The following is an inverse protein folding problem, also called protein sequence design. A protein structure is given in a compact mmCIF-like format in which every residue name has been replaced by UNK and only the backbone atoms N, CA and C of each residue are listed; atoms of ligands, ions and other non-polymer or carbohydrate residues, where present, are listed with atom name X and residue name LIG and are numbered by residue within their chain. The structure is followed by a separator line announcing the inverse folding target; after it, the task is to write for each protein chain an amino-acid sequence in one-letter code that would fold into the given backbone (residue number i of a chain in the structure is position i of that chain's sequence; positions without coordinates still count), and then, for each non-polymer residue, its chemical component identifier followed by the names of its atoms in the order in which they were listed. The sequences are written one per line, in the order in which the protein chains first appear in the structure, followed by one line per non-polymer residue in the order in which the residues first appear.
data_IF_686012952907
#
_entry.id   IF_686012952907
#
_cell.length_a   1.000
_cell.length_b   1.000
_cell.length_c   1.000
_cell.angle_alpha   90.00
_cell.angle_beta   90.00
_cell.angle_gamma   90.00
#
_symmetry.space_group_name_H-M   'P 1'
#
loop_
_entity.id
_entity.type
_entity.pdbx_description
1 polymer ?
#
# COMPACT_ATOMS: atom_id res chain seq x y z
N UNK A 1 -33.10 12.74 -1.36
CA UNK A 1 -32.84 13.36 0.00
C UNK A 1 -31.17 13.77 0.18
N UNK A 2 -30.47 15.30 -0.09
CA UNK A 2 -29.10 15.38 -0.52
C UNK A 2 -28.97 16.21 1.35
N UNK A 3 -28.60 14.88 2.14
CA UNK A 3 -27.90 15.67 3.35
C UNK A 3 -27.22 16.76 3.67
N UNK A 4 -27.38 17.86 4.38
CA UNK A 4 -26.42 19.12 4.10
C UNK A 4 -25.14 18.32 4.25
N UNK A 5 -24.43 18.97 3.65
CA UNK A 5 -22.65 18.68 3.72
C UNK A 5 -22.12 18.38 5.04
N UNK A 6 -22.94 19.98 5.89
CA UNK A 6 -22.25 19.94 7.19
C UNK A 6 -22.78 18.46 8.23
N UNK A 7 -23.60 17.54 8.25
CA UNK A 7 -24.03 16.66 8.68
C UNK A 7 -23.14 15.59 8.39
N UNK A 8 -22.83 15.24 7.03
CA UNK A 8 -21.15 14.30 6.94
C UNK A 8 -20.01 15.01 6.85
N UNK A 9 -19.71 15.75 6.98
CA UNK A 9 -18.38 16.94 7.74
C UNK A 9 -18.52 15.92 9.27
N UNK A 10 -19.44 16.99 10.05
CA UNK A 10 -19.52 16.07 11.36
C UNK A 10 -19.41 14.99 11.48
N UNK A 11 -20.13 14.00 10.90
CA UNK A 11 -20.04 12.77 11.02
C UNK A 11 -18.44 12.00 10.57
N UNK A 12 -17.90 12.24 9.68
CA UNK A 12 -16.15 11.95 9.63
C UNK A 12 -15.29 12.29 10.73
N UNK A 13 -15.92 13.51 11.23
CA UNK A 13 -14.52 13.78 12.26
C UNK A 13 -14.94 12.90 13.56
N UNK A 14 -16.52 13.03 13.90
CA UNK A 14 -16.81 11.93 15.45
C UNK A 14 -16.35 10.84 14.99
N UNK A 15 -16.23 9.85 13.66
CA UNK A 15 -16.20 8.72 13.75
C UNK A 15 -14.71 8.41 13.62
N UNK A 16 -13.86 9.85 13.22
CA UNK A 16 -12.46 9.15 13.17
C UNK A 16 -11.88 9.45 14.35
N UNK A 17 -12.48 10.55 15.24
CA UNK A 17 -12.36 10.36 16.24
C UNK A 17 -12.11 9.31 17.57
N UNK A 18 -13.68 8.70 17.40
CA UNK A 18 -14.37 7.24 17.85
C UNK A 18 -13.45 6.34 17.67
N UNK A 19 -13.05 6.13 16.31
CA UNK A 19 -11.99 4.65 16.25
C UNK A 19 -10.50 5.08 16.62
N UNK A 20 -9.95 6.01 16.93
CA UNK A 20 -8.84 6.45 17.33
C UNK A 20 -8.73 6.16 19.10
N UNK A 21 -9.96 6.48 19.50
CA UNK A 21 -10.16 6.61 20.73
C UNK A 21 -10.43 4.94 21.02
N UNK A 22 -10.93 4.09 20.27
CA UNK A 22 -11.05 2.91 20.62
C UNK A 22 -9.99 1.74 20.22
N UNK A 23 -9.00 2.40 19.30
CA UNK A 23 -7.90 1.40 18.96
C UNK A 23 -6.72 2.30 20.10
N UNK A 24 -6.82 3.19 20.74
CA UNK A 24 -6.11 3.39 21.84
C UNK A 24 -6.43 2.90 23.45
N UNK A 25 -7.94 2.36 23.47
CA UNK A 25 -8.20 1.60 24.46
C UNK A 25 -7.77 -0.15 24.19
N UNK A 26 -7.96 -0.30 22.76
CA UNK A 26 -7.53 -2.00 22.40
C UNK A 26 -6.20 -2.17 22.66
N UNK A 27 -5.30 -0.30 22.46
CA UNK A 27 -3.68 -0.99 22.84
C UNK A 27 -3.43 -1.03 24.37
N UNK A 28 -4.21 -0.21 25.13
CA UNK A 28 -3.44 0.12 26.47
C UNK A 28 -4.29 -1.38 27.51
N UNK A 29 -5.46 -2.47 27.02
CA UNK A 29 -5.71 -3.67 27.55
C UNK A 29 -4.68 -4.51 27.08
N UNK A 30 -4.50 -4.61 25.49
CA UNK A 30 -4.14 -5.82 25.12
C UNK A 30 -2.24 -5.70 24.70
N UNK A 31 -1.82 -3.82 24.92
CA UNK A 31 -0.43 -3.99 24.17
C UNK A 31 -0.27 -4.09 22.98
N UNK A 32 0.66 -3.84 22.39
CA UNK A 32 1.33 -4.28 20.79
C UNK A 32 0.85 -5.74 20.76
N UNK A 33 0.24 -6.20 20.10
CA UNK A 33 -0.58 -7.92 19.79
C UNK A 33 -1.23 -7.71 18.83
N UNK A 34 -1.09 -9.16 17.80
CA UNK A 34 -1.69 -9.39 16.71
C UNK A 34 -3.58 -9.34 17.31
N UNK A 35 -4.10 -9.45 18.62
CA UNK A 35 -5.32 -9.04 18.90
C UNK A 35 -5.56 -7.50 18.61
N UNK A 36 -5.04 -6.26 18.86
CA UNK A 36 -4.88 -4.70 18.67
C UNK A 36 -4.96 -4.36 17.15
N UNK A 37 -4.32 -5.09 16.32
CA UNK A 37 -4.17 -5.12 14.94
C UNK A 37 -5.68 -5.42 14.06
N UNK A 38 -6.38 -6.73 14.78
CA UNK A 38 -7.51 -7.27 14.33
C UNK A 38 -8.84 -6.46 14.87
N UNK A 39 -8.84 -5.78 16.23
CA UNK A 39 -9.62 -4.84 16.74
C UNK A 39 -9.62 -3.44 15.88
N UNK A 40 -8.48 -3.26 15.36
CA UNK A 40 -8.00 -1.71 14.53
C UNK A 40 -8.58 -2.15 13.06
N UNK A 41 -8.44 -3.26 12.64
CA UNK A 41 -8.98 -3.75 11.55
C UNK A 41 -10.66 -3.52 11.02
N UNK A 42 -10.89 -3.97 11.81
CA UNK A 42 -12.03 -4.17 12.47
C UNK A 42 -13.00 -2.89 12.62
N UNK A 43 -12.71 -2.44 13.50
CA UNK A 43 -13.20 -0.70 13.73
C UNK A 43 -13.06 0.56 12.13
N UNK A 44 -11.88 0.04 11.58
CA UNK A 44 -11.56 1.16 9.83
C UNK A 44 -12.75 0.50 8.70
N UNK A 45 -13.04 -1.50 9.26
CA UNK A 45 -13.91 -2.01 7.46
C UNK A 45 -15.58 -1.42 8.34
N UNK A 46 -15.86 -1.05 9.88
CA UNK A 46 -16.84 -0.72 10.19
C UNK A 46 -17.61 0.75 10.20
N UNK A 47 -16.29 1.88 10.55
CA UNK A 47 -17.00 3.05 10.69
C UNK A 47 -16.95 3.71 8.92
N UNK A 48 -15.79 2.78 8.06
CA UNK A 48 -15.34 3.07 6.46
C UNK A 48 -17.01 2.88 6.17
N UNK A 49 -17.74 1.62 6.43
CA UNK A 49 -19.05 1.43 6.04
C UNK A 49 -19.83 2.33 6.90
N UNK A 50 -19.91 2.78 7.81
CA UNK A 50 -20.98 3.73 8.30
C UNK A 50 -20.77 5.13 7.75
N UNK A 51 -19.39 5.72 7.11
CA UNK A 51 -19.37 7.08 7.08
C UNK A 51 -19.63 6.78 5.27
N UNK A 52 -19.48 5.67 4.38
CA UNK A 52 -20.24 5.26 3.50
C UNK A 52 -21.63 5.47 3.01
N UNK A 53 -22.09 4.78 3.91
CA UNK A 53 -23.65 4.88 3.75
C UNK A 53 -24.43 6.21 4.49
N UNK A 54 -23.80 6.60 5.14
CA UNK A 54 -24.52 7.99 5.76
C UNK A 54 -24.39 9.24 4.99
N UNK A 55 -23.90 8.99 4.27
CA UNK A 55 -22.91 10.15 2.92
C UNK A 55 -23.16 9.57 1.24
N UNK A 56 -23.26 8.61 1.17
CA UNK A 56 -23.22 8.14 -0.25
C UNK A 56 -22.22 8.39 -1.59
N UNK A 57 -20.94 8.98 -0.72
CA UNK A 57 -20.42 9.19 -1.62
C UNK A 57 -18.75 9.18 -0.76
N UNK A 58 -17.34 8.27 -1.87
CA UNK A 58 -16.58 7.67 -1.22
C UNK A 58 -15.50 8.36 -1.05
N UNK A 59 -15.79 9.73 -1.71
CA UNK A 59 -15.01 11.42 -1.04
C UNK A 59 -14.88 11.25 0.12
N UNK A 60 -15.97 10.89 1.15
CA UNK A 60 -16.04 11.42 2.55
C UNK A 60 -15.48 10.03 2.84
N UNK A 61 -14.81 8.72 2.44
CA UNK A 61 -14.24 7.85 3.05
C UNK A 61 -12.50 8.31 2.54
N UNK A 62 -12.48 9.23 1.78
CA UNK A 62 -11.38 9.49 1.43
C UNK A 62 -10.57 10.79 2.76
N UNK A 63 -11.95 11.77 3.26
CA UNK A 63 -11.61 12.45 4.33
C UNK A 63 -11.57 11.74 5.34
N UNK A 64 -11.97 10.21 5.66
CA UNK A 64 -12.34 10.16 7.22
C UNK A 64 -10.67 9.31 6.82
N UNK A 65 -10.17 8.31 5.85
CA UNK A 65 -9.14 7.61 5.98
C UNK A 65 -7.98 8.51 6.36
N UNK A 66 -7.96 10.13 5.52
CA UNK A 66 -6.60 11.38 5.50
C UNK A 66 -6.97 11.39 7.28
N UNK A 67 -8.32 12.06 7.79
CA UNK A 67 -8.24 12.28 9.09
C UNK A 67 -7.23 11.34 10.04
N UNK A 68 -7.94 10.01 9.64
CA UNK A 68 -7.26 9.11 10.51
C UNK A 68 -5.87 9.27 10.53
N UNK A 69 -5.29 9.01 9.32
CA UNK A 69 -4.18 8.79 9.07
C UNK A 69 -3.35 10.52 9.56
N UNK A 70 -3.54 11.73 9.52
CA UNK A 70 -3.44 12.96 10.25
C UNK A 70 -3.05 12.90 11.45
N UNK A 71 -4.25 12.19 12.26
CA UNK A 71 -4.41 12.21 13.25
C UNK A 71 -3.46 11.08 14.08
N UNK A 72 -3.10 9.85 13.83
CA UNK A 72 -1.94 9.06 13.93
C UNK A 72 -0.85 9.62 13.71
N UNK A 73 -0.53 10.56 12.74
CA UNK A 73 0.76 11.19 12.23
C UNK A 73 0.93 12.33 13.63
N UNK A 74 0.16 13.37 14.12
CA UNK A 74 0.18 13.67 15.21
C UNK A 74 0.09 13.23 16.45
N UNK A 75 -0.38 11.80 17.04
CA UNK A 75 -0.12 10.99 18.07
C UNK A 75 1.77 10.44 18.08
N UNK A 76 2.01 9.93 16.78
CA UNK A 76 3.14 9.16 16.86
C UNK A 76 4.41 10.30 16.85
N UNK A 77 4.32 11.43 16.72
CA UNK A 77 5.22 12.62 16.84
C UNK A 77 4.82 13.69 18.19
N UNK A 78 3.49 13.56 18.90
CA UNK A 78 4.12 13.30 20.23
C UNK A 78 4.83 12.48 21.44
N UNK A 79 4.27 11.35 20.75
CA UNK A 79 5.01 10.05 21.60
C UNK A 79 6.43 10.05 21.38
N UNK A 80 7.10 10.34 20.25
CA UNK A 80 8.15 10.53 19.50
C UNK A 80 9.23 11.48 20.93
N UNK A 81 8.47 13.01 20.63
CA UNK A 81 8.49 14.16 21.56
C UNK A 81 8.42 13.66 22.78
N UNK A 82 7.81 13.02 23.08
CA UNK A 82 7.20 12.95 25.06
C UNK A 82 8.36 12.33 26.04
N UNK A 83 9.13 11.68 25.44
CA UNK A 83 10.46 10.84 26.30
C UNK A 83 9.50 10.34 27.20
N UNK A 84 9.51 8.85 27.58
CA UNK A 84 9.22 7.90 28.36
C UNK A 84 7.95 8.19 29.50
N UNK A 85 6.93 8.09 29.23
CA UNK A 85 5.95 8.32 29.75
C UNK A 85 5.45 6.83 30.08
N UNK A 86 5.10 6.50 31.54
CA UNK A 86 4.82 5.14 32.22
C UNK A 86 3.46 4.43 30.78
N UNK A 87 2.22 5.68 30.34
CA UNK A 87 1.12 5.57 29.81
C UNK A 87 1.47 4.65 28.38
N UNK A 88 2.23 5.49 27.52
CA UNK A 88 2.74 5.07 26.21
C UNK A 88 3.97 5.26 25.69
N UNK A 89 4.95 4.55 25.52
CA UNK A 89 6.07 4.41 24.88
C UNK A 89 6.19 4.19 23.98
N UNK A 90 6.62 4.92 22.82
CA UNK A 90 6.48 5.26 21.66
C UNK A 90 7.31 3.84 21.03
N UNK A 91 6.86 2.79 19.93
CA UNK A 91 7.26 1.65 19.51
C UNK A 91 7.03 1.97 17.98
N UNK A 92 8.25 1.29 16.80
CA UNK A 92 8.20 1.55 15.30
C UNK A 92 6.44 0.61 14.94
N UNK A 93 6.31 -0.44 16.20
CA UNK A 93 5.13 -1.37 15.62
C UNK A 93 3.72 -0.45 15.58
N UNK A 94 3.88 0.39 16.23
CA UNK A 94 2.50 1.73 16.29
C UNK A 94 2.06 2.32 14.92
N UNK A 95 3.02 2.63 13.79
CA UNK A 95 2.97 2.55 12.68
C UNK A 95 2.27 1.86 11.60
N UNK A 96 1.67 0.62 12.43
CA UNK A 96 1.23 -0.30 11.59
C UNK A 96 -0.28 -0.13 12.11
N UNK A 97 -0.84 0.56 12.78
CA UNK A 97 -2.35 1.16 12.80
C UNK A 97 -2.49 2.35 11.50
N UNK A 98 -2.20 3.06 11.29
CA UNK A 98 -2.66 3.88 10.39
C UNK A 98 -2.72 3.09 8.95
N UNK A 99 -1.33 2.11 8.89
CA UNK A 99 -1.34 1.55 7.97
C UNK A 99 -2.22 0.58 7.57
N UNK A 100 -3.12 -0.29 8.65
CA UNK A 100 -3.54 -1.37 8.61
C UNK A 100 -5.00 -0.89 8.30
N UNK A 101 -5.50 0.49 8.88
CA UNK A 101 -6.68 1.17 8.82
C UNK A 101 -6.53 1.58 7.44
N UNK A 102 -6.00 2.35 6.80
CA UNK A 102 -5.44 3.13 5.07
C UNK A 102 -6.18 1.61 4.10
N UNK A 103 -5.24 0.72 4.82
CA UNK A 103 -5.69 -0.86 3.50
C UNK A 103 -6.55 -1.08 4.04
N UNK A 104 -7.67 -1.45 4.71
CA UNK A 104 -8.64 -2.19 5.29
C UNK A 104 -9.92 -0.85 4.55
N UNK A 105 -9.83 0.09 4.29
CA UNK A 105 -10.86 1.45 4.16
C UNK A 105 -10.64 1.16 2.38
N UNK A 106 -9.15 0.89 1.89
CA UNK A 106 -9.47 0.76 0.02
C UNK A 106 -9.70 -0.35 -0.09
N UNK A 107 -9.66 -1.55 0.45
CA UNK A 107 -10.18 -2.72 0.34
C UNK A 107 -11.56 -2.74 0.29
N UNK A 108 -12.09 -2.25 1.40
CA UNK A 108 -13.45 -2.16 1.96
C UNK A 108 -14.07 -1.15 0.39
N UNK A 109 -13.63 -0.23 0.28
CA UNK A 109 -14.23 0.72 -0.79
C UNK A 109 -14.02 -0.18 -2.22
N UNK A 110 -13.16 -0.54 -2.42
CA UNK A 110 -13.00 -1.51 -3.82
C UNK A 110 -14.13 -2.10 -4.26
N UNK A 111 -14.03 -3.46 -2.73
CA UNK A 111 -15.26 -4.45 -2.63
C UNK A 111 -16.75 -3.48 -3.20
N UNK A 112 -16.79 -2.09 -2.17
CA UNK A 112 -18.23 -2.02 -2.15
C UNK A 112 -18.45 -1.72 -3.06
N UNK A 113 -17.51 -0.59 -4.18
CA UNK A 113 -18.24 -0.39 -5.55
C UNK A 113 -18.15 -1.66 -6.11
N UNK A 114 -17.43 -2.60 -6.12
CA UNK A 114 -16.98 -4.01 -6.86
C UNK A 114 -18.91 -4.27 -7.04
N UNK A 115 -19.35 -4.71 -5.83
CA UNK A 115 -21.14 -5.22 -5.80
C UNK A 115 -21.81 -4.51 -5.81
N UNK A 116 -21.33 -2.75 -5.97
CA UNK A 116 -22.60 -1.78 -6.38
C UNK A 116 -23.32 -1.71 -7.55
N UNK A 117 -24.43 -2.95 -7.45
CA UNK A 117 -25.42 -2.65 -9.28
C UNK A 117 -25.85 -1.43 -9.29
N UNK A 118 -26.16 -0.80 -8.18
CA UNK A 118 -26.50 0.76 -8.63
C UNK A 118 -26.13 1.87 -8.66
N UNK A 119 -26.78 2.74 -9.40
CA UNK A 119 -26.07 3.99 -8.87
C UNK A 119 -25.64 4.92 -7.86
N UNK A 120 -26.26 4.13 -6.55
CA UNK A 120 -26.33 4.97 -5.48
C UNK A 120 -24.68 5.33 -4.52
N UNK A 121 -23.75 4.85 -5.08
CA UNK A 121 -22.58 5.22 -4.70
C UNK A 121 -21.73 6.24 -5.70
N UNK A 122 -21.28 7.55 -5.19
CA UNK A 122 -20.77 8.10 -6.41
C UNK A 122 -19.56 9.02 -6.13
N UNK A 123 -18.60 9.21 -7.11
CA UNK A 123 -17.20 9.57 -6.99
C UNK A 123 -16.14 8.64 -6.34
N UNK A 124 -16.13 7.12 -6.60
CA UNK A 124 -15.25 6.13 -6.57
C UNK A 124 -14.11 6.66 -6.99
N UNK A 125 -13.90 7.36 -8.34
CA UNK A 125 -12.51 7.31 -9.34
C UNK A 125 -12.26 8.53 -8.56
N UNK A 126 -12.62 9.66 -8.18
CA UNK A 126 -11.35 10.37 -7.55
C UNK A 126 -11.27 10.05 -5.96
N UNK A 127 -11.94 9.10 -5.16
CA UNK A 127 -11.57 8.65 -4.25
C UNK A 127 -10.31 7.95 -4.39
N UNK A 128 -10.54 6.76 -5.35
CA UNK A 128 -9.12 6.27 -5.12
C UNK A 128 -7.78 6.76 -6.12
N UNK A 129 -8.67 7.73 -7.11
CA UNK A 129 -6.74 8.46 -7.21
C UNK A 129 -6.65 9.61 -6.19
N UNK A 130 -7.51 10.29 -5.16
CA UNK A 130 -6.75 10.87 -4.55
C UNK A 130 -6.01 10.29 -3.37
N UNK A 131 -6.48 8.96 -2.88
CA UNK A 131 -6.33 7.67 -2.19
C UNK A 131 -4.98 7.42 -2.41
N UNK A 132 -4.81 6.75 -3.86
CA UNK A 132 -3.69 6.68 -4.34
C UNK A 132 -2.59 7.70 -4.20
N UNK A 133 -2.65 8.80 -4.69
CA UNK A 133 -1.78 9.89 -4.38
C UNK A 133 -1.15 9.96 -3.15
N UNK A 134 -2.09 9.72 -1.90
CA UNK A 134 -1.17 10.09 -0.35
C UNK A 134 -0.61 8.57 -0.17
N UNK A 135 -1.72 7.83 -0.71
CA UNK A 135 -0.39 6.08 -0.62
C UNK A 135 1.27 6.14 -1.25
N UNK A 136 0.96 6.30 -2.60
CA UNK A 136 2.02 6.94 -3.18
C UNK A 136 3.21 7.76 -3.21
N UNK A 137 2.66 9.19 -2.27
CA UNK A 137 3.47 9.38 -1.43
C UNK A 137 4.09 9.13 -0.33
N UNK A 138 3.27 8.50 0.73
CA UNK A 138 3.71 7.82 2.06
C UNK A 138 4.83 6.30 1.59
N UNK A 139 4.50 5.88 0.02
CA UNK A 139 5.51 4.96 -0.35
C UNK A 139 6.77 5.26 -0.73
N UNK A 140 6.92 6.39 -1.73
CA UNK A 140 8.23 7.40 -2.28
C UNK A 140 8.97 7.63 -0.99
N UNK A 141 8.57 8.18 0.30
CA UNK A 141 9.44 8.51 0.96
C UNK A 141 9.79 7.46 1.85
N UNK A 142 9.20 6.38 2.12
CA UNK A 142 9.48 5.02 2.60
C UNK A 142 10.70 4.43 2.11
N UNK A 143 10.04 4.62 0.54
CA UNK A 143 11.39 3.93 -0.31
C UNK A 143 12.60 4.54 -0.50
N UNK A 144 12.50 6.15 -0.19
CA UNK A 144 13.72 6.90 0.03
C UNK A 144 14.70 6.65 0.93
N UNK A 145 13.99 6.67 1.96
CA UNK A 145 14.56 5.79 3.46
C UNK A 145 15.09 4.36 3.38
N UNK A 146 14.36 3.53 3.23
CA UNK A 146 14.64 1.99 2.84
C UNK A 146 16.08 2.25 2.05
N UNK A 147 15.82 2.41 0.93
CA UNK A 147 16.85 2.49 -0.19
C UNK A 147 18.12 3.01 0.28
N UNK A 148 18.03 4.61 0.59
CA UNK A 148 18.97 5.10 0.69
C UNK A 148 20.10 5.74 2.23
N UNK A 149 18.71 5.49 3.36
CA UNK A 149 19.39 5.95 4.49
C UNK A 149 19.24 4.56 5.39
N UNK A 150 18.25 3.49 5.33
CA UNK A 150 19.01 2.50 5.79
C UNK A 150 19.81 1.43 5.79
N UNK A 151 21.08 1.45 6.41
CA UNK A 151 22.06 1.05 6.07
C UNK A 151 21.86 -1.05 6.47
N UNK A 152 21.01 -1.64 6.02
CA UNK A 152 20.74 -2.66 6.71
C UNK A 152 21.39 -3.92 5.95
N UNK A 153 22.02 -3.49 4.93
CA UNK A 153 23.36 -4.68 4.12
C UNK A 153 24.60 -4.62 4.57
N UNK A 154 24.67 -4.97 6.04
CA UNK A 154 26.01 -5.46 6.75
C UNK A 154 26.59 -6.74 7.67
N UNK A 155 25.64 -7.97 7.13
CA UNK A 155 25.97 -9.06 7.18
C UNK A 155 26.91 -9.98 6.95
N UNK A 156 26.58 -9.73 4.97
CA UNK A 156 27.27 -10.32 4.41
C UNK A 156 28.69 -9.64 3.60
N UNK A 157 28.99 -8.26 3.93
CA UNK A 157 29.18 -7.54 3.10
C UNK A 157 30.89 -7.12 3.25
N UNK A 158 31.86 -7.93 4.38
CA UNK A 158 32.78 -7.47 4.53
C UNK A 158 33.99 -7.46 3.20
N UNK A 159 33.68 -8.27 1.80
CA UNK A 159 34.64 -8.73 0.86
C UNK A 159 34.14 -8.29 -0.02
N UNK A 160 33.34 -8.10 -0.75
CA UNK A 160 32.87 -7.56 -1.79
C UNK A 160 32.18 -5.72 -2.24
N UNK A 161 34.11 -5.58 -2.69
CA UNK A 161 34.01 -3.92 -2.70
C UNK A 161 33.43 -3.60 -4.18
N UNK A 162 33.33 -4.58 -4.57
CA UNK A 162 32.93 -4.00 -6.50
C UNK A 162 31.37 -4.33 -7.17
N UNK A 163 31.20 -3.76 -7.98
CA UNK A 163 30.24 -3.77 -8.85
C UNK A 163 29.66 -5.91 -8.81
N UNK A 164 28.60 -5.95 -8.72
CA UNK A 164 27.88 -7.37 -8.74
C UNK A 164 27.08 -7.37 -9.94
N UNK A 165 27.56 -8.47 -10.74
CA UNK A 165 27.55 -8.76 -12.06
C UNK A 165 26.57 -10.25 -11.93
N UNK A 166 26.99 -10.67 -10.88
CA UNK A 166 26.93 -11.91 -11.14
C UNK A 166 25.35 -12.48 -10.41
N UNK A 167 24.54 -12.56 -11.38
CA UNK A 167 22.58 -13.18 -10.76
C UNK A 167 22.45 -13.89 -9.66
N UNK A 168 21.66 -14.23 -8.66
CA UNK A 168 21.62 -14.96 -7.62
C UNK A 168 22.63 -15.31 -6.80
N UNK A 169 23.94 -14.42 -6.77
CA UNK A 169 25.12 -14.47 -5.91
C UNK A 169 25.17 -14.73 -4.29
N UNK A 170 24.05 -13.93 -4.15
CA UNK A 170 24.29 -13.77 -2.63
C UNK A 170 22.95 -14.73 -2.07
N UNK A 171 21.71 -15.50 -3.17
CA UNK A 171 20.32 -16.18 -2.93
C UNK A 171 21.21 -17.62 -2.50
N UNK A 172 22.25 -17.96 -3.56
CA UNK A 172 23.15 -18.50 -3.49
C UNK A 172 24.17 -18.90 -2.10
N UNK A 173 24.50 -18.08 -1.67
CA UNK A 173 25.25 -17.97 -0.09
C UNK A 173 24.21 -18.46 0.61
N UNK A 174 22.74 -17.95 0.84
CA UNK A 174 21.75 -18.53 1.79
C UNK A 174 21.68 -19.86 1.32
N UNK A 175 21.33 -20.08 0.09
CA UNK A 175 21.44 -21.68 0.22
C UNK A 175 22.64 -22.41 0.21
N UNK A 176 24.14 -21.92 0.29
CA UNK A 176 24.87 -22.83 0.84
C UNK A 176 25.03 -22.64 2.58
N UNK A 177 24.43 -22.02 3.29
CA UNK A 177 24.15 -21.70 4.53
C UNK A 177 22.88 -22.87 4.85
N UNK A 178 22.36 -22.64 3.90
CA UNK A 178 20.72 -23.52 4.48
C UNK A 178 21.46 -25.47 4.38
N UNK A 179 22.52 -25.55 3.12
CA UNK A 179 22.99 -26.36 3.27
C UNK A 179 23.65 -27.52 4.25
N UNK A 180 24.76 -26.21 4.89
CA UNK A 180 25.55 -26.06 6.00
C UNK A 180 24.93 -26.66 6.91
N UNK A 181 23.41 -26.69 7.35
CA UNK A 181 22.20 -26.05 8.33
C UNK A 181 23.21 -24.81 9.47
N UNK A 182 23.22 -24.11 8.55
CA UNK A 182 24.10 -22.48 9.27
C UNK A 182 22.83 -21.44 9.16
N UNK A 183 21.56 -21.52 8.21
CA UNK A 183 20.66 -20.93 8.07
C UNK A 183 19.42 -21.92 8.38
N UNK A 184 18.48 -20.97 8.66
CA UNK A 184 16.85 -21.92 8.68
C UNK A 184 16.26 -21.27 7.34
N UNK A 185 15.21 -22.45 6.88
CA UNK A 185 14.39 -22.20 5.20
C UNK A 185 13.64 -21.12 5.65
N UNK A 186 13.12 -20.35 6.50
CA UNK A 186 12.35 -19.07 7.07
C UNK A 186 13.20 -17.90 7.02
N UNK A 187 14.77 -17.79 6.56
CA UNK A 187 15.42 -16.94 6.82
C UNK A 187 15.69 -16.27 5.48
N UNK A 188 15.36 -17.68 4.33
CA UNK A 188 15.47 -17.24 2.85
C UNK A 188 14.25 -16.81 2.44
N UNK A 189 13.29 -17.50 2.76
CA UNK A 189 11.75 -16.83 2.90
C UNK A 189 11.41 -15.46 3.02
N UNK A 190 11.90 -14.63 4.49
CA UNK A 190 11.86 -13.56 4.27
C UNK A 190 12.56 -12.40 3.78
N UNK A 191 14.11 -13.17 3.78
CA UNK A 191 14.79 -12.39 2.32
C UNK A 191 14.77 -12.27 0.86
N UNK A 192 13.73 -13.26 0.23
CA UNK A 192 13.09 -12.92 -0.75
C UNK A 192 11.33 -12.27 -0.67
N UNK A 193 11.15 -12.24 -0.11
CA UNK A 193 9.82 -11.62 -0.13
C UNK A 193 10.30 -10.40 0.74
N UNK A 194 10.85 -9.85 1.23
CA UNK A 194 11.19 -8.23 1.58
C UNK A 194 12.13 -7.46 0.72
N UNK A 195 12.63 -8.13 -0.56
CA UNK A 195 13.08 -7.60 -1.72
C UNK A 195 12.07 -7.40 -2.89
N UNK A 196 10.95 -8.50 -2.73
CA UNK A 196 10.39 -8.44 -3.68
C UNK A 196 8.86 -7.40 -3.52
N UNK A 197 8.28 -7.97 -2.29
CA UNK A 197 6.57 -7.17 -2.18
C UNK A 197 7.37 -5.88 -1.85
N UNK A 198 8.08 -5.17 -1.70
CA UNK A 198 8.72 -3.85 -1.40
C UNK A 198 8.20 -2.93 -3.03
N UNK A 199 8.19 -3.96 -4.04
CA UNK A 199 7.75 -3.33 -5.32
C UNK A 199 6.84 -3.37 -6.21
N UNK A 200 5.89 -4.29 -5.46
CA UNK A 200 4.75 -5.03 -5.40
C UNK A 200 3.66 -3.87 -6.02
N UNK A 201 3.58 -2.43 -4.89
CA UNK A 201 2.79 -1.35 -4.90
C UNK A 201 3.44 -0.52 -6.26
N UNK A 202 4.49 -0.96 -6.55
CA UNK A 202 5.07 0.29 -7.74
C UNK A 202 4.93 -0.45 -9.21
N UNK A 203 5.28 -2.06 -9.19
CA UNK A 203 4.28 -2.78 -10.49
C UNK A 203 2.75 -2.63 -10.75
N UNK A 204 1.68 -2.35 -9.36
CA UNK A 204 0.43 -2.09 -9.56
C UNK A 204 0.11 -1.04 -10.17
N UNK A 205 1.33 0.47 -9.35
CA UNK A 205 0.65 1.36 -10.37
C UNK A 205 1.04 1.78 -11.42
N UNK A 206 1.92 1.29 -12.18
CA UNK A 206 2.93 1.56 -12.98
C UNK A 206 1.99 0.59 -14.55
N UNK A 207 1.36 -0.30 -14.41
CA UNK A 207 0.74 -0.84 -15.08
C UNK A 207 -0.80 -0.09 -15.24
N UNK A 208 -1.40 0.28 -14.17
CA UNK A 208 -2.57 1.08 -13.73
C UNK A 208 -2.59 1.69 -14.66
N UNK A 209 -1.17 2.83 -14.78
CA UNK A 209 -0.98 4.25 -15.80
C UNK A 209 -0.89 3.69 -17.16
N UNK A 210 0.15 2.66 -16.99
CA UNK A 210 -0.06 2.25 -18.46
C UNK A 210 -0.30 1.21 -19.32
N UNK A 211 -1.48 1.20 -18.78
CA UNK A 211 -2.66 0.03 -19.04
C UNK A 211 -2.91 0.69 -20.26
N UNK A 212 -2.83 1.52 -21.56
CA UNK A 212 -2.95 2.06 -22.44
C UNK A 212 -2.17 1.70 -23.56
N UNK A 213 -0.65 1.71 -23.35
CA UNK A 213 0.37 1.26 -23.54
C UNK A 213 0.70 -0.18 -24.08
N UNK A 214 1.53 -1.11 -24.98
CA UNK A 214 1.92 -1.92 -26.02
C UNK A 214 2.62 -2.31 -24.40
N UNK A 215 2.63 -3.59 -24.30
CA UNK A 215 3.25 -4.85 -23.73
C UNK A 215 4.51 -4.72 -23.66
N UNK A 216 5.08 -4.56 -24.68
CA UNK A 216 6.76 -4.11 -24.84
C UNK A 216 7.30 -2.78 -24.07
N UNK A 217 6.33 -1.95 -23.85
CA UNK A 217 6.33 -0.85 -23.35
C UNK A 217 6.99 -0.48 -21.69
N UNK A 218 5.20 -1.49 -21.39
CA UNK A 218 5.18 -1.94 -20.12
C UNK A 218 6.37 -2.79 -19.56
N UNK A 219 6.78 -3.17 -20.06
CA UNK A 219 8.02 -4.34 -19.95
C UNK A 219 8.71 -3.91 -19.34
N UNK A 220 9.47 -2.58 -20.76
CA UNK A 220 10.40 -1.77 -20.71
C UNK A 220 10.77 -0.77 -19.36
N UNK A 221 9.46 0.44 -19.25
CA UNK A 221 9.32 0.83 -17.80
C UNK A 221 9.56 -0.34 -16.43
N UNK A 222 8.90 -1.22 -16.46
CA UNK A 222 9.04 -2.83 -15.12
C UNK A 222 10.55 -2.42 -15.08
N UNK A 223 11.14 -2.75 -16.29
CA UNK A 223 12.97 -2.65 -15.91
C UNK A 223 13.47 -1.67 -15.40
N UNK A 224 13.24 -0.60 -15.82
CA UNK A 224 13.88 0.72 -16.03
C UNK A 224 13.90 1.16 -14.88
N UNK A 225 13.07 0.85 -13.55
CA UNK A 225 12.75 1.60 -12.76
C UNK A 225 13.68 1.09 -11.71
N UNK A 226 13.61 -0.03 -10.95
CA UNK A 226 14.97 -0.66 -10.42
C UNK A 226 16.59 -0.12 -11.17
N UNK A 227 16.61 -1.09 -12.16
CA UNK A 227 17.84 -0.13 -12.92
C UNK A 227 18.43 1.31 -12.77
N UNK A 228 16.99 2.53 -12.40
CA UNK A 228 17.80 3.51 -12.57
C UNK A 228 18.21 3.78 -10.29
N UNK A 229 17.26 2.71 -10.21
CA UNK A 229 17.79 2.65 -8.38
C UNK A 229 19.41 2.44 -8.11
N UNK A 230 19.12 1.61 -9.02
CA UNK A 230 20.28 0.56 -8.52
C UNK A 230 21.89 1.60 -9.08
N UNK A 231 21.53 2.09 -10.36
CA UNK A 231 22.51 3.30 -11.07
C UNK A 231 22.56 4.02 -10.01
N UNK A 232 21.72 4.59 -9.60
CA UNK A 232 21.88 6.17 -8.24
C UNK A 232 22.28 5.80 -7.46
N UNK A 233 22.44 4.46 -6.51
CA UNK A 233 23.08 4.32 -5.19
C UNK A 233 24.45 4.11 -5.69
N UNK A 234 24.42 3.35 -6.86
CA UNK A 234 26.23 3.01 -7.27
C UNK A 234 26.41 4.23 -7.35
N UNK A 235 26.18 5.47 -7.81
CA UNK A 235 27.02 6.66 -8.22
C UNK A 235 27.08 7.17 -6.90
N UNK A 236 25.77 7.40 -5.97
CA UNK A 236 26.08 7.94 -4.86
C UNK A 236 26.91 7.17 -3.88
N UNK A 237 27.41 6.33 -4.30
CA UNK A 237 27.98 5.17 -3.28
C UNK A 237 27.67 4.67 -1.92
N UNK A 238 26.40 4.80 -1.94
CA UNK A 238 25.59 4.24 -0.89
C UNK A 238 25.32 2.50 -1.68
N UNK A 239 24.96 2.45 -2.28
CA UNK A 239 24.99 0.73 -2.93
C UNK A 239 25.98 0.61 -3.71
N UNK A 240 26.14 -1.03 -3.81
CA UNK A 240 26.96 -2.25 -4.72
C UNK A 240 26.77 -2.06 -5.87
N UNK A 241 25.81 -1.59 -6.95
CA UNK A 241 25.50 -1.81 -8.38
C UNK A 241 25.03 -3.34 -8.01
N UNK A 242 23.74 -3.86 -7.63
CA UNK A 242 23.27 -5.33 -7.50
C UNK A 242 22.56 -5.94 -9.04
N UNK A 243 22.87 -6.75 -9.77
CA UNK A 243 22.55 -6.86 -10.88
C UNK A 243 21.25 -8.03 -9.90
N UNK A 244 21.01 -8.54 -9.05
CA UNK A 244 20.05 -9.25 -8.12
C UNK A 244 18.83 -8.26 -7.70
N UNK A 245 19.13 -6.48 -7.35
CA UNK A 245 18.28 -6.03 -7.19
C UNK A 245 17.48 -5.48 -8.25
N UNK A 246 17.89 -5.12 -9.90
CA UNK A 246 16.73 -5.17 -10.29
C UNK A 246 16.33 -6.40 -11.03
N UNK A 247 16.46 -7.67 -10.82
CA UNK A 247 15.68 -9.03 -10.84
C UNK A 247 14.45 -8.85 -9.99
N UNK A 248 14.96 -8.60 -8.10
CA UNK A 248 13.86 -8.59 -7.61
C UNK A 248 12.75 -7.86 -7.75
N UNK A 249 12.80 -6.43 -8.23
CA UNK A 249 12.02 -5.47 -8.56
C UNK A 249 11.41 -5.37 -9.93
N UNK A 250 12.31 -6.11 -10.49
CA UNK A 250 11.25 -6.65 -12.04
C UNK A 250 10.12 -8.09 -11.46
N UNK A 251 10.61 -8.77 -10.69
CA UNK A 251 9.63 -9.85 -10.51
C UNK A 251 8.63 -9.14 -9.18
N UNK A 252 8.95 -8.09 -8.42
CA UNK A 252 7.89 -7.42 -7.78
C UNK A 252 7.51 -6.57 -8.64
N UNK A 253 7.31 -6.30 -9.72
CA UNK A 253 7.04 -5.63 -10.44
C UNK A 253 5.63 -6.10 -11.44
N UNK A 254 6.22 -7.24 -11.77
CA UNK A 254 5.31 -8.74 -12.59
C UNK A 254 4.36 -8.53 -11.67
N UNK A 255 4.40 -9.25 -10.14
CA UNK A 255 3.48 -9.54 -9.59
C UNK A 255 2.33 -8.12 -8.80
N UNK A 256 3.25 -7.27 -8.40
CA UNK A 256 2.30 -5.94 -8.61
C UNK A 256 1.07 -5.79 -9.90
N UNK A 257 1.45 -6.04 -11.40
CA UNK A 257 1.23 -6.10 -12.33
C UNK A 257 0.13 -7.12 -12.50
N UNK A 258 0.13 -8.39 -11.93
CA UNK A 258 -1.05 -9.49 -12.24
C UNK A 258 -1.95 -9.39 -10.89
N UNK A 259 -1.50 -8.32 -9.88
CA UNK A 259 -2.51 -7.90 -8.72
C UNK A 259 -3.53 -7.13 -9.34
N UNK A 260 -3.00 -6.05 -10.51
CA UNK A 260 -3.62 -4.88 -11.46
C UNK A 260 -4.86 -5.67 -12.67
N UNK A 261 -4.32 -6.79 -12.57
CA UNK A 261 -5.36 -8.13 -14.24
C UNK A 261 -5.78 -8.60 -13.28
N UNK A 262 -5.87 -8.66 -12.32
CA UNK A 262 -6.44 -9.92 -11.23
C UNK A 262 -8.17 -8.60 -11.02
N UNK A 263 -7.55 -7.92 -10.19
CA UNK A 263 -8.85 -6.69 -9.67
C UNK A 263 -9.34 -5.99 -11.11
N UNK A 264 -8.66 -5.72 -12.24
CA UNK A 264 -9.36 -5.46 -13.36
C UNK A 264 -10.41 -6.61 -13.91
N UNK A 265 -9.90 -7.90 -14.39
CA UNK A 265 -10.44 -8.59 -14.83
C UNK A 265 -11.58 -9.07 -13.71
N UNK A 266 -11.32 -8.95 -12.06
CA UNK A 266 -12.87 -9.09 -11.34
C UNK A 266 -13.86 -8.11 -12.07
N UNK A 267 -13.38 -6.53 -11.94
CA UNK A 267 -14.08 -6.13 -12.13
C UNK A 267 -15.17 -5.87 -13.96
N UNK A 268 -14.52 -6.15 -14.77
CA UNK A 268 -14.91 -6.80 -15.94
C UNK A 268 -16.09 -8.00 -15.87
N UNK A 269 -15.81 -8.92 -15.29
CA UNK A 269 -16.71 -9.72 -14.87
C UNK A 269 -18.02 -9.85 -14.15
N UNK A 270 -17.65 -9.07 -13.10
CA UNK A 270 -19.07 -8.37 -12.34
C UNK A 270 -19.60 -7.18 -12.96
N UNK A 271 -19.21 -6.22 -13.76
CA UNK A 271 -19.63 -5.06 -13.94
C UNK A 271 -19.82 -5.08 -15.57
N UNK A 272 -19.02 -5.49 -16.16
CA UNK A 272 -18.72 -5.36 -17.59
C UNK A 272 -17.70 -3.91 -18.20
N UNK A 273 -17.27 -3.43 -16.83
CA UNK A 273 -16.37 -2.52 -17.41
C UNK A 273 -14.86 -3.06 -16.73
N UNK A 274 -14.05 -1.49 -17.39
CA UNK A 274 -12.74 -1.76 -16.59
C UNK A 274 -13.05 -0.63 -14.92
N UNK A 275 -11.62 -0.89 -14.16
CA UNK A 275 -11.90 -0.75 -12.70
C UNK A 275 -11.77 0.39 -12.66
N UNK A 276 -11.04 1.71 -13.26
CA UNK A 276 -11.58 3.09 -12.71
C UNK A 276 -12.60 3.55 -14.69
N UNK A 277 -13.26 2.75 -14.98
CA UNK A 277 -14.29 3.35 -15.62
C UNK A 277 -15.56 3.75 -15.22
N UNK A 278 -16.09 4.77 -15.57
CA UNK A 278 -17.66 5.69 -14.62
C UNK A 278 -18.70 4.94 -15.04
N UNK A 279 -19.41 4.42 -14.66
CA UNK A 279 -20.96 3.44 -14.71
C UNK A 279 -21.94 4.32 -15.57
N UNK A 280 -21.80 5.55 -15.53
CA UNK A 280 -22.78 6.59 -16.14
C UNK A 280 -22.34 6.49 -17.59
N UNK A 281 -20.91 6.97 -17.95
CA UNK A 281 -20.48 6.74 -19.23
C UNK A 281 -21.03 5.66 -19.75
N UNK A 282 -21.25 4.66 -19.51
CA UNK A 282 -21.30 3.76 -20.06
C UNK A 282 -22.62 3.06 -20.25
N UNK A 283 -23.65 3.35 -19.20
CA UNK A 283 -24.91 3.25 -19.41
C UNK A 283 -25.34 4.18 -20.52
N UNK A 284 -24.92 5.77 -20.52
CA UNK A 284 -25.15 6.26 -21.92
C UNK A 284 -24.58 5.63 -23.05
N UNK A 285 -23.49 4.99 -23.14
CA UNK A 285 -23.36 4.01 -24.86
C UNK A 285 -23.62 3.39 -25.01
N UNK A 286 -24.39 2.54 -24.22
CA UNK A 286 -25.41 1.15 -24.42
C UNK A 286 -26.87 1.55 -24.85
N UNK A 287 -27.36 2.89 -23.75
CA UNK A 287 -28.78 3.40 -24.32
C UNK A 287 -28.73 4.39 -25.49
N UNK A 288 -27.70 4.72 -25.99
CA UNK A 288 -27.25 5.60 -27.46
C UNK A 288 -27.15 4.69 -28.58
N UNK A 289 -27.01 2.92 -28.37
CA UNK A 289 -27.13 2.03 -29.48
C UNK A 289 -28.83 1.66 -29.66
N UNK A 290 -29.70 2.67 -29.37
CA UNK A 290 -31.04 2.01 -30.35
C UNK A 290 -31.40 2.18 -31.52
N UNK A 291 -30.71 1.17 -32.46
CA UNK A 291 -31.35 1.20 -33.42
C UNK A 291 -33.07 0.82 -34.04
#
# INVERSE_FOLDING_TARGET
MQKSTSYTTTAVILFSILTIVLEFTAYYFFKVSVVTFLIAALLGLLFCHIVLVLSLQFETCFSYQLLHLLMWGIILFLLYMGNDSDLISYSPWLLLFPIIHWTCCVIYSTLRNLWDEGSRFTSFKSYFRNSSVVFLLAYAAFLLYWLFLSNTDSHYNTELTSFNFIPFLTLAGFITDLIDKNAALPQIFSYLADRVLIYLPYGFFLILLTRRKPRTIRFLLLLLFPALIEIMQGVLNIGRGDVEDILYGLLGGFLGGLLYHLLNRTYQDVKGMDFLESSRRFYSNRSSLHF
#
